data_IF_299712491794
#
_entry.id   IF_299712491794
#
_cell.length_a   1.000
_cell.length_b   1.000
_cell.length_c   1.000
_cell.angle_alpha   90.00
_cell.angle_beta   90.00
_cell.angle_gamma   90.00
#
_symmetry.space_group_name_H-M   'P 1'
#
loop_
_entity.id
_entity.type
_entity.pdbx_description
1 polymer ?
#
# COMPACT_ATOMS: atom_id res chain seq x y z
N UNK A 1 -6.80 13.85 5.95
CA UNK A 1 -6.80 13.08 5.04
C UNK A 1 -5.11 12.83 4.02
N UNK A 2 -4.64 14.43 3.95
CA UNK A 2 -3.21 14.83 3.42
C UNK A 2 -2.05 13.50 3.25
N UNK A 3 -1.97 13.02 5.25
CA UNK A 3 -0.98 12.19 5.33
C UNK A 3 -0.97 11.09 4.99
N UNK A 4 -2.69 10.36 4.55
CA UNK A 4 -2.86 9.39 4.16
C UNK A 4 -2.16 8.61 2.98
N UNK A 5 -3.21 9.83 1.58
CA UNK A 5 -2.64 10.03 0.80
C UNK A 5 -1.06 9.78 0.07
N UNK A 6 -0.57 10.27 0.57
CA UNK A 6 1.42 10.19 0.62
C UNK A 6 1.77 8.99 1.53
N UNK A 7 1.24 8.48 2.57
CA UNK A 7 1.10 7.24 3.14
C UNK A 7 1.05 6.05 1.97
N UNK A 8 -0.13 6.31 1.33
CA UNK A 8 -0.46 5.02 0.20
C UNK A 8 0.38 5.32 -1.02
N UNK A 9 0.93 6.37 -1.31
CA UNK A 9 1.90 6.56 -2.66
C UNK A 9 2.89 5.96 -1.84
N UNK A 10 3.74 6.32 -0.83
CA UNK A 10 4.67 5.54 -0.20
C UNK A 10 4.75 4.03 -0.13
N UNK A 11 3.43 3.60 0.59
CA UNK A 11 3.36 2.18 0.62
C UNK A 11 3.05 1.32 -0.62
N UNK A 12 2.42 2.12 -2.02
CA UNK A 12 2.40 1.14 -2.95
C UNK A 12 3.93 1.40 -3.77
N UNK A 13 4.94 2.11 -3.30
CA UNK A 13 6.42 2.25 -4.07
C UNK A 13 7.59 1.44 -2.89
N UNK A 14 7.44 2.16 -2.03
CA UNK A 14 8.31 1.81 -0.82
C UNK A 14 7.92 0.90 -0.03
N UNK A 15 6.77 -0.19 0.25
CA UNK A 15 6.25 -0.88 1.41
C UNK A 15 5.56 -1.87 0.66
N UNK A 16 5.62 -2.17 -0.87
CA UNK A 16 5.03 -3.51 -1.21
C UNK A 16 5.57 -4.92 -1.00
N UNK A 17 6.96 -4.66 -0.25
CA UNK A 17 7.76 -5.42 0.49
C UNK A 17 7.66 -5.46 1.80
N UNK A 18 6.88 -4.05 2.23
CA UNK A 18 7.35 -3.91 3.86
C UNK A 18 5.67 -4.29 4.53
N UNK A 19 4.53 -4.86 3.80
CA UNK A 19 3.44 -5.22 4.56
C UNK A 19 3.71 -6.66 5.68
N UNK A 20 4.68 -6.57 6.84
CA UNK A 20 4.75 -6.64 7.75
C UNK A 20 4.58 -5.33 8.72
N UNK A 21 3.60 -5.43 8.82
CA UNK A 21 3.12 -4.21 9.66
C UNK A 21 4.05 -3.91 10.92
N UNK A 22 4.44 -2.80 11.17
CA UNK A 22 4.86 -1.98 12.70
C UNK A 22 3.46 -1.81 12.91
N UNK A 23 2.69 -2.32 13.96
CA UNK A 23 1.79 -1.92 14.83
C UNK A 23 2.46 -1.99 16.20
N UNK A 24 3.12 -0.80 17.03
CA UNK A 24 3.56 -1.15 18.35
C UNK A 24 4.86 -1.22 18.61
N UNK A 25 5.44 -0.51 19.26
CA UNK A 25 6.36 -0.99 20.27
C UNK A 25 5.87 -1.87 21.55
N UNK A 26 6.06 -2.96 21.44
CA UNK A 26 6.21 -4.16 22.35
C UNK A 26 6.57 -5.07 21.91
N UNK A 27 7.55 -5.57 23.12
CA UNK A 27 8.44 -6.52 22.73
C UNK A 27 8.17 -7.96 21.84
N UNK A 28 9.16 -7.82 20.83
CA UNK A 28 8.98 -8.83 19.70
C UNK A 28 9.08 -10.26 20.41
N UNK A 29 8.86 -10.95 21.47
CA UNK A 29 8.99 -12.19 22.13
C UNK A 29 8.49 -13.30 21.55
N UNK A 30 7.03 -13.26 20.41
CA UNK A 30 6.45 -14.27 20.54
C UNK A 30 6.04 -14.67 19.23
N UNK A 31 6.37 -15.93 18.90
CA UNK A 31 6.51 -16.36 17.31
C UNK A 31 4.60 -16.20 17.15
N UNK A 32 4.81 -15.56 16.28
CA UNK A 32 3.20 -15.28 15.92
C UNK A 32 2.70 -16.18 14.06
N UNK A 33 1.82 -16.89 14.63
CA UNK A 33 1.13 -17.01 12.95
C UNK A 33 -0.03 -16.33 12.56
N UNK A 34 0.57 -16.05 11.21
CA UNK A 34 -0.48 -14.93 10.77
C UNK A 34 -1.08 -15.35 9.54
N UNK A 35 -2.17 -15.93 10.01
CA UNK A 35 -3.49 -16.47 8.38
C UNK A 35 -3.69 -15.43 7.90
N UNK A 36 -3.20 -15.06 6.74
CA UNK A 36 -3.69 -14.37 5.49
C UNK A 36 -5.02 -14.43 4.60
N UNK A 37 -6.26 -14.49 4.83
CA UNK A 37 -6.89 -16.04 4.08
C UNK A 37 -6.36 -15.97 2.75
N UNK A 38 -6.89 -17.16 2.39
CA UNK A 38 -6.92 -17.49 1.05
C UNK A 38 -5.34 -17.47 0.36
N UNK A 39 -3.97 -17.16 1.25
CA UNK A 39 -3.28 -17.27 0.79
C UNK A 39 -2.14 -18.37 2.06
N UNK A 40 -1.89 -19.60 1.79
CA UNK A 40 -1.21 -20.32 2.68
C UNK A 40 -0.76 -19.32 4.04
N UNK A 41 -0.70 -20.62 5.12
CA UNK A 41 -0.46 -20.14 6.51
C UNK A 41 1.24 -19.63 6.38
N UNK A 42 1.60 -18.61 7.03
CA UNK A 42 2.95 -18.42 6.77
C UNK A 42 3.22 -17.82 8.51
N UNK A 43 4.14 -18.67 9.10
CA UNK A 43 5.00 -18.46 10.34
C UNK A 43 6.31 -17.36 10.08
N UNK A 44 6.22 -16.42 11.07
CA UNK A 44 7.34 -15.16 11.13
C UNK A 44 8.26 -15.42 12.98
N UNK A 45 9.62 -15.65 12.85
CA UNK A 45 10.60 -16.06 13.86
C UNK A 45 11.74 -15.09 13.66
N UNK A 46 12.19 -15.41 14.62
CA UNK A 46 13.57 -15.29 14.63
C UNK A 46 14.58 -16.06 14.60
N UNK A 47 16.05 -16.08 13.83
CA UNK A 47 16.87 -17.00 13.91
C UNK A 47 17.90 -15.98 14.98
N UNK A 48 19.12 -17.33 15.12
CA UNK A 48 19.86 -17.45 16.33
C UNK A 48 20.54 -16.18 16.34
N UNK A 49 20.66 -14.97 15.13
CA UNK A 49 21.22 -13.43 14.79
C UNK A 49 20.34 -12.64 14.60
N UNK A 50 18.90 -12.51 15.40
CA UNK A 50 18.20 -11.95 14.96
C UNK A 50 17.34 -11.81 14.02
N UNK A 51 17.67 -12.03 12.90
CA UNK A 51 16.74 -12.03 11.50
C UNK A 51 15.65 -12.00 11.84
N UNK A 52 14.82 -11.45 10.64
CA UNK A 52 13.43 -12.61 10.77
C UNK A 52 13.24 -13.56 9.82
N UNK A 53 13.16 -13.97 9.80
CA UNK A 53 12.48 -15.51 9.24
C UNK A 53 10.76 -15.32 8.47
N UNK A 54 10.85 -15.36 7.71
CA UNK A 54 9.40 -16.05 7.04
C UNK A 54 9.37 -17.13 6.06
N UNK A 55 8.33 -17.67 6.48
CA UNK A 55 8.07 -19.39 6.20
C UNK A 55 6.57 -19.36 5.72
N UNK A 56 6.56 -19.95 4.39
CA UNK A 56 5.11 -20.38 4.50
C UNK A 56 4.96 -21.88 4.73
N UNK A 57 3.25 -22.28 4.40
CA UNK A 57 3.20 -23.63 4.26
C UNK A 57 3.55 -24.84 3.17
N UNK A 58 4.18 -24.17 2.26
CA UNK A 58 5.07 -25.05 1.26
C UNK A 58 6.56 -24.76 1.46
N UNK A 59 6.81 -24.37 2.92
CA UNK A 59 8.37 -24.34 2.77
C UNK A 59 9.20 -23.35 2.22
N UNK A 60 8.92 -22.43 1.14
CA UNK A 60 9.33 -21.37 0.73
C UNK A 60 9.82 -20.21 1.76
N UNK A 61 10.91 -20.01 1.90
CA UNK A 61 11.21 -19.00 2.96
C UNK A 61 11.81 -17.59 2.57
N UNK A 62 11.52 -16.22 3.01
CA UNK A 62 12.39 -15.31 2.88
C UNK A 62 13.03 -14.90 4.20
N UNK A 63 14.18 -14.30 4.13
CA UNK A 63 14.90 -14.16 5.35
C UNK A 63 15.19 -12.05 4.81
N UNK A 64 14.93 -11.46 6.17
CA UNK A 64 15.44 -10.42 6.39
C UNK A 64 16.29 -9.99 7.54
N UNK A 65 17.38 -9.07 7.42
CA UNK A 65 18.66 -8.96 7.62
C UNK A 65 19.12 -7.49 7.36
N UNK A 66 19.83 -6.95 8.32
CA UNK A 66 20.91 -5.60 7.97
C UNK A 66 22.40 -6.52 7.94
N UNK A 67 22.74 -5.94 6.74
CA UNK A 67 24.05 -5.91 6.24
C UNK A 67 25.13 -5.20 7.07
N UNK A 68 26.37 -5.16 6.73
CA UNK A 68 27.39 -4.51 7.70
C UNK A 68 27.51 -2.78 7.78
N UNK A 69 26.67 -2.51 6.42
CA UNK A 69 26.75 -0.99 6.69
C UNK A 69 25.14 -0.49 7.06
N UNK A 70 24.74 -1.45 7.73
CA UNK A 70 23.23 -1.41 7.97
C UNK A 70 21.81 -1.21 7.07
N UNK A 71 21.96 -1.87 6.01
CA UNK A 71 21.18 -1.66 4.61
C UNK A 71 20.26 -2.92 5.05
N UNK A 72 19.24 -2.98 4.75
CA UNK A 72 18.02 -4.03 4.77
C UNK A 72 17.98 -5.24 3.77
N UNK A 73 18.18 -6.12 3.79
CA UNK A 73 18.71 -7.50 3.30
C UNK A 73 17.22 -8.51 3.18
N UNK A 74 16.48 -8.00 1.94
CA UNK A 74 15.57 -9.42 1.90
C UNK A 74 15.86 -10.51 0.88
N UNK A 75 16.16 -11.83 1.18
CA UNK A 75 16.38 -12.70 0.32
C UNK A 75 15.47 -13.87 0.88
N UNK A 76 15.41 -14.46 -0.72
CA UNK A 76 14.48 -15.58 -0.65
C UNK A 76 15.77 -17.17 -0.94
N UNK A 77 14.87 -18.49 -0.50
CA UNK A 77 15.43 -19.50 -0.54
C UNK A 77 16.27 -19.88 -2.15
N UNK A 78 15.55 -19.28 -3.33
CA UNK A 78 15.99 -19.41 -4.13
C UNK A 78 16.72 -18.34 -5.05
N UNK A 79 17.48 -17.51 -4.14
CA UNK A 79 18.43 -16.72 -3.96
C UNK A 79 18.52 -15.21 -4.62
N UNK A 80 16.78 -15.06 -4.83
CA UNK A 80 16.19 -13.42 -4.81
C UNK A 80 16.58 -12.75 -4.07
N UNK A 81 17.53 -11.82 -4.20
CA UNK A 81 17.61 -10.92 -3.27
C UNK A 81 17.17 -8.79 -3.32
N UNK A 82 17.00 -8.40 -2.76
CA UNK A 82 16.67 -6.84 -2.37
C UNK A 82 17.07 -6.54 -1.25
N UNK A 83 18.06 -5.09 -1.70
CA UNK A 83 18.60 -4.42 -0.86
C UNK A 83 17.95 -3.29 -0.83
N UNK A 84 17.55 -2.86 0.26
CA UNK A 84 17.30 -1.04 0.69
C UNK A 84 18.73 -0.39 1.62
N UNK A 85 18.43 0.46 0.83
CA UNK A 85 19.78 1.84 1.12
C UNK A 85 19.04 3.08 1.62
N UNK A 86 19.69 3.81 2.49
CA UNK A 86 19.30 5.05 2.21
C UNK A 86 20.74 5.66 2.72
N UNK A 87 20.62 6.93 1.63
CA UNK A 87 22.09 8.00 1.44
C UNK A 87 21.87 8.98 2.73
N UNK A 88 22.82 9.47 2.83
CA UNK A 88 23.56 10.66 3.59
C UNK A 88 21.99 12.18 3.98
N UNK A 89 21.59 11.73 2.02
CA UNK A 89 20.49 13.32 2.01
C UNK A 89 18.91 12.25 2.25
N UNK A 90 18.73 10.99 2.76
CA UNK A 90 17.98 10.17 3.09
C UNK A 90 16.98 9.84 2.22
N UNK A 91 17.62 9.53 0.90
CA UNK A 91 17.17 8.89 -0.44
C UNK A 91 17.44 7.67 -0.31
N UNK A 92 16.08 7.18 -0.54
CA UNK A 92 15.94 5.32 -0.24
C UNK A 92 16.34 4.47 -1.63
N UNK A 93 17.04 3.74 -1.81
CA UNK A 93 17.02 2.95 -3.02
C UNK A 93 17.15 1.34 -2.91
N UNK A 94 16.28 1.00 -3.63
CA UNK A 94 16.04 -0.37 -3.36
C UNK A 94 16.27 -1.11 -4.82
N UNK A 95 17.09 -1.88 -4.59
CA UNK A 95 17.66 -2.67 -5.46
C UNK A 95 17.69 -4.29 -5.90
N UNK A 96 17.33 -4.83 -6.81
CA UNK A 96 17.39 -6.36 -6.62
C UNK A 96 18.76 -7.07 -7.20
N UNK A 97 18.90 -8.38 -7.24
CA UNK A 97 20.43 -8.75 -7.75
C UNK A 97 20.62 -9.32 -8.98
N UNK A 98 19.41 -8.50 -9.97
CA UNK A 98 18.96 -8.48 -11.37
C UNK A 98 19.99 -6.65 -11.65
N UNK A 99 19.78 -6.12 -10.77
CA UNK A 99 20.27 -5.03 -11.30
C UNK A 99 19.30 -3.68 -11.18
N UNK A 100 17.99 -4.14 -11.27
CA UNK A 100 16.60 -3.29 -11.42
C UNK A 100 17.02 -2.45 -10.13
N UNK A 101 16.32 -1.11 -10.20
CA UNK A 101 16.80 0.15 -8.84
C UNK A 101 15.35 1.05 -9.11
N UNK A 102 15.11 1.21 -8.10
CA UNK A 102 14.50 2.11 -7.67
C UNK A 102 14.87 3.49 -6.68
N UNK A 103 14.36 4.88 -7.05
CA UNK A 103 15.22 5.51 -5.90
C UNK A 103 14.20 6.40 -5.19
N UNK A 104 13.67 6.56 -4.38
CA UNK A 104 13.09 7.52 -3.57
C UNK A 104 13.52 8.81 -3.21
N UNK A 105 13.58 9.50 -3.76
CA UNK A 105 13.91 11.39 -3.16
C UNK A 105 12.76 11.74 -2.85
N UNK A 106 13.26 12.71 -1.60
CA UNK A 106 11.95 14.45 -1.08
C UNK A 106 13.07 15.31 -1.45
N UNK A 107 12.77 16.47 -2.23
CA UNK A 107 13.11 17.45 -2.82
C UNK A 107 13.28 18.54 -1.36
N UNK A 108 13.59 19.91 -1.36
CA UNK A 108 13.64 21.02 -0.25
C UNK A 108 12.64 21.29 -0.35
N UNK A 109 11.31 21.26 -1.39
CA UNK A 109 10.22 21.82 -1.41
C UNK A 109 9.10 20.40 -0.61
N UNK A 110 9.76 19.53 -0.09
CA UNK A 110 8.66 17.99 0.20
C UNK A 110 8.01 17.62 -0.71
N UNK A 111 8.62 17.62 -2.32
CA UNK A 111 8.08 16.86 -3.22
C UNK A 111 8.59 15.02 -3.11
N UNK A 112 7.80 14.47 -3.41
CA UNK A 112 8.45 13.15 -3.36
C UNK A 112 8.50 12.73 -5.34
N UNK A 113 10.01 12.32 -5.46
CA UNK A 113 10.28 11.86 -6.61
C UNK A 113 10.50 10.29 -7.22
N UNK A 114 9.67 9.48 -7.56
CA UNK A 114 10.25 7.90 -7.71
C UNK A 114 10.64 7.38 -8.51
N UNK A 115 12.04 7.00 -8.99
CA UNK A 115 12.46 6.70 -10.57
C UNK A 115 13.57 5.18 -10.60
N UNK A 116 12.72 4.61 -11.32
CA UNK A 116 13.19 3.40 -12.10
C UNK A 116 15.31 3.98 -12.50
N UNK A 117 16.01 2.67 -13.15
CA UNK A 117 16.90 3.00 -13.66
C UNK A 117 16.88 2.61 -15.28
N UNK A 118 15.37 2.81 -15.68
CA UNK A 118 15.50 2.60 -16.95
C UNK A 118 14.48 3.86 -17.44
N UNK A 119 14.71 4.98 -15.83
CA UNK A 119 14.41 6.39 -16.06
C UNK A 119 12.79 6.71 -16.19
N UNK A 120 12.10 5.98 -15.79
CA UNK A 120 10.29 5.95 -15.18
C UNK A 120 10.86 6.65 -14.24
N UNK A 121 9.95 8.09 -14.12
CA UNK A 121 9.93 8.60 -13.07
C UNK A 121 8.57 8.93 -13.06
N UNK A 122 8.05 8.86 -11.66
CA UNK A 122 6.68 9.53 -10.85
C UNK A 122 7.00 10.68 -9.66
N UNK A 123 5.91 11.58 -9.51
CA UNK A 123 6.50 12.26 -8.67
C UNK A 123 5.05 12.74 -8.24
N UNK A 124 5.36 13.22 -6.91
CA UNK A 124 4.38 13.83 -5.63
C UNK A 124 4.43 14.81 -5.39
N UNK A 125 3.50 16.01 -5.66
CA UNK A 125 3.88 17.11 -4.94
C UNK A 125 2.39 17.55 -4.20
N UNK A 126 2.17 18.96 -3.70
CA UNK A 126 1.36 19.54 -3.16
C UNK A 126 1.17 20.97 -3.94
N UNK A 127 0.62 20.89 -4.77
CA UNK A 127 0.27 23.01 -5.33
C UNK A 127 -0.68 23.65 -4.59
N UNK A 128 -0.64 24.80 -4.60
CA UNK A 128 -0.45 26.19 -3.80
C UNK A 128 -1.79 26.07 -3.21
N UNK A 129 -2.57 25.85 -3.98
CA UNK A 129 -3.98 25.03 -3.39
C UNK A 129 -4.82 23.97 -2.54
N UNK A 130 -3.61 23.60 -2.07
CA UNK A 130 -3.49 22.11 -1.54
C UNK A 130 -3.47 20.85 -2.15
N UNK A 131 -3.84 20.68 -3.47
CA UNK A 131 -4.42 19.51 -4.13
C UNK A 131 -2.79 18.58 -4.21
N UNK A 132 -3.05 17.45 -4.10
CA UNK A 132 -2.28 16.27 -5.03
C UNK A 132 -1.94 16.27 -5.90
N UNK A 133 -0.79 16.31 -6.66
CA UNK A 133 -0.37 16.43 -7.98
C UNK A 133 0.49 14.93 -7.97
N UNK A 134 -0.02 14.22 -9.11
CA UNK A 134 0.79 12.80 -8.90
C UNK A 134 1.12 12.91 -11.03
N UNK A 135 2.56 12.89 -10.94
CA UNK A 135 2.44 12.71 -12.52
C UNK A 135 4.05 12.68 -12.79
N UNK A 136 3.46 11.58 -14.18
CA UNK A 136 4.52 10.24 -14.28
C UNK A 136 5.65 11.39 -15.57
N UNK A 137 6.72 10.95 -16.07
CA UNK A 137 7.38 11.84 -17.10
C UNK A 137 6.97 11.32 -18.72
N UNK A 138 5.77 10.46 -18.56
CA UNK A 138 5.10 10.37 -20.21
C UNK A 138 3.80 11.51 -19.83
N UNK A 139 3.83 12.65 -19.02
CA UNK A 139 2.65 13.52 -19.15
C UNK A 139 1.67 12.66 -18.94
N UNK A 140 1.52 11.72 -18.30
CA UNK A 140 -0.14 11.37 -17.31
C UNK A 140 -0.02 12.11 -16.22
N UNK A 141 -0.94 13.22 -15.84
CA UNK A 141 -1.09 13.50 -14.04
C UNK A 141 -2.53 13.47 -13.60
N UNK A 142 -2.93 13.18 -13.10
CA UNK A 142 -3.47 13.21 -11.65
C UNK A 142 -3.60 13.59 -10.73
N UNK A 143 -5.18 14.59 -10.27
CA UNK A 143 -4.88 15.28 -9.36
C UNK A 143 -5.61 14.98 -8.05
N UNK A 144 -5.90 15.13 -6.97
CA UNK A 144 -6.52 14.60 -5.85
C UNK A 144 -6.88 15.78 -4.94
N UNK A 145 -8.19 16.33 -4.78
CA UNK A 145 -8.51 17.65 -4.58
C UNK A 145 -9.83 17.09 -3.75
N UNK A 146 -10.24 17.87 -1.82
CA UNK A 146 -11.42 17.94 -2.15
C UNK A 146 -12.36 19.22 -2.52
N UNK A 147 -13.46 19.15 -2.95
CA UNK A 147 -14.60 19.50 -3.27
C UNK A 147 -15.25 20.86 -1.72
N UNK A 148 -15.90 21.56 -2.39
CA UNK A 148 -16.75 22.76 -1.45
C UNK A 148 -17.70 21.91 -0.31
N UNK A 149 -18.29 20.72 -1.18
CA UNK A 149 -18.60 19.76 -0.01
C UNK A 149 -17.82 19.07 1.07
N UNK A 150 -16.89 18.68 0.75
CA UNK A 150 -15.49 18.00 1.37
C UNK A 150 -15.65 16.45 0.94
N UNK A 151 -16.31 16.60 -0.48
CA UNK A 151 -15.68 15.44 -1.08
C UNK A 151 -14.61 14.86 -2.11
N UNK A 152 -13.68 13.97 -2.04
CA UNK A 152 -12.34 13.93 -2.86
C UNK A 152 -12.65 13.77 -3.76
N UNK A 153 -12.29 14.67 -4.57
CA UNK A 153 -12.19 14.11 -5.93
C UNK A 153 -10.69 14.02 -6.49
N UNK A 154 -11.14 12.68 -7.58
CA UNK A 154 -9.98 12.18 -8.64
C UNK A 154 -10.04 12.56 -9.43
N UNK A 155 -8.92 12.86 -10.25
CA UNK A 155 -8.72 13.43 -11.78
C UNK A 155 -7.93 13.05 -12.49
N UNK A 156 -7.73 12.58 -13.67
CA UNK A 156 -7.04 12.84 -14.30
C UNK A 156 -6.66 13.20 -15.90
N UNK A 157 -5.80 13.79 -16.47
CA UNK A 157 -5.47 14.68 -17.35
C UNK A 157 -6.46 13.89 -18.89
N UNK A 158 -6.94 12.89 -18.71
CA UNK A 158 -7.69 12.01 -20.09
C UNK A 158 -8.72 12.46 -19.63
N UNK A 159 -9.68 13.10 -18.25
CA UNK A 159 -11.31 13.31 -18.58
C UNK A 159 -11.70 12.17 -17.85
N UNK A 160 -10.65 11.00 -16.97
CA UNK A 160 -11.32 9.98 -15.81
C UNK A 160 -11.35 10.77 -14.82
N UNK A 161 -12.48 11.06 -14.21
CA UNK A 161 -12.87 11.49 -12.70
C UNK A 161 -13.97 10.55 -11.82
N UNK A 162 -12.92 10.64 -10.59
CA UNK A 162 -13.50 9.65 -9.35
C UNK A 162 -14.05 11.16 -8.43
N UNK A 163 -14.84 10.52 -7.78
CA UNK A 163 -15.80 11.66 -6.44
C UNK A 163 -16.01 10.06 -5.38
N UNK A 164 -15.14 10.34 -4.31
CA UNK A 164 -15.59 9.78 -2.83
C UNK A 164 -15.71 10.80 -1.59
N UNK A 165 -17.03 10.34 -1.59
CA UNK A 165 -18.17 10.59 -0.73
C UNK A 165 -18.68 10.44 0.20
N UNK A 166 -19.03 10.62 1.55
CA UNK A 166 -20.00 9.95 2.26
C UNK A 166 -21.52 9.94 2.35
N UNK A 167 -22.54 9.41 2.36
CA UNK A 167 -23.67 9.89 2.49
C UNK A 167 -24.16 9.87 3.91
N UNK A 168 -25.57 10.35 3.81
CA UNK A 168 -26.60 10.13 5.56
C UNK A 168 -26.07 9.56 6.43
N UNK A 169 -26.17 8.64 6.20
CA UNK A 169 -25.66 7.18 6.87
C UNK A 169 -24.14 6.81 7.19
N UNK A 170 -23.10 7.35 6.87
CA UNK A 170 -22.04 7.09 7.02
C UNK A 170 -21.45 5.75 5.77
N UNK A 171 -22.20 5.73 4.99
CA UNK A 171 -21.74 4.97 3.60
C UNK A 171 -20.76 5.85 2.78
N UNK A 172 -19.36 4.99 2.12
CA UNK A 172 -18.27 5.38 1.75
C UNK A 172 -18.90 5.38 -0.04
N UNK A 173 -19.27 6.17 -0.76
CA UNK A 173 -19.63 5.94 -2.50
C UNK A 173 -18.42 6.27 -3.24
N UNK A 174 -17.94 6.03 -3.53
CA UNK A 174 -17.09 5.67 -4.60
C UNK A 174 -17.94 5.77 -6.21
N UNK A 175 -18.13 7.05 -7.40
CA UNK A 175 -18.35 7.05 -8.03
C UNK A 175 -17.98 8.28 -9.76
N UNK A 176 -17.85 7.28 -10.72
CA UNK A 176 -17.03 7.80 -11.83
C UNK A 176 -17.86 8.95 -12.54
N UNK A 177 -17.35 9.36 -13.27
CA UNK A 177 -18.11 10.35 -14.28
C UNK A 177 -19.06 9.60 -15.39
N UNK A 178 -18.90 8.73 -15.63
CA UNK A 178 -19.43 7.65 -16.71
C UNK A 178 -21.00 6.67 -15.42
N UNK A 179 -21.04 6.87 -14.53
CA UNK A 179 -22.05 6.72 -13.39
C UNK A 179 -21.65 5.17 -12.43
N UNK A 180 -20.70 4.88 -12.97
CA UNK A 180 -20.39 3.55 -12.11
C UNK A 180 -20.35 3.68 -10.85
N UNK A 181 -20.97 3.51 -9.93
CA UNK A 181 -21.19 3.72 -8.75
C UNK A 181 -20.97 2.05 -7.49
N UNK A 182 -19.92 2.56 -6.84
CA UNK A 182 -19.77 1.36 -5.36
C UNK A 182 -20.20 1.71 -4.57
N UNK A 183 -20.61 0.95 -3.49
CA UNK A 183 -20.89 1.39 -2.24
C UNK A 183 -20.54 1.02 -1.10
N UNK A 184 -19.81 1.21 -0.11
CA UNK A 184 -19.25 0.56 1.05
C UNK A 184 -19.88 0.88 2.40
N UNK A 185 -20.29 0.03 2.91
CA UNK A 185 -21.78 -0.03 4.32
C UNK A 185 -21.27 -0.93 5.30
N UNK A 186 -21.55 -1.02 6.06
CA UNK A 186 -21.71 -1.39 7.38
C UNK A 186 -23.12 -2.00 7.31
N UNK A 187 -23.32 -3.47 7.83
CA UNK A 187 -24.85 -3.84 8.14
C UNK A 187 -25.11 -3.60 9.46
N UNK A 188 -25.82 -4.19 10.03
CA UNK A 188 -26.57 -4.14 12.08
C UNK A 188 -25.51 -4.99 12.42
N UNK A 189 -24.69 -6.22 11.69
CA UNK A 189 -24.21 -6.90 12.29
C UNK A 189 -22.62 -6.45 12.28
N UNK A 190 -22.49 -5.40 11.72
CA UNK A 190 -20.77 -4.64 11.51
C UNK A 190 -19.92 -5.51 10.31
N UNK A 191 -21.11 -6.12 9.62
CA UNK A 191 -20.32 -7.00 8.11
C UNK A 191 -20.16 -5.55 7.17
N UNK A 192 -18.83 -5.84 6.73
CA UNK A 192 -18.75 -4.94 5.79
C UNK A 192 -19.51 -5.28 3.71
N UNK A 193 -20.35 -4.61 3.84
CA UNK A 193 -20.84 -4.85 2.20
C UNK A 193 -20.39 -4.05 1.55
N UNK A 194 -20.18 -4.62 -0.22
CA UNK A 194 -19.68 -3.72 -0.75
C UNK A 194 -20.70 -4.11 -2.04
N UNK A 195 -21.28 -3.06 -2.91
CA UNK A 195 -22.26 -2.86 -3.51
C UNK A 195 -22.01 -2.27 -4.56
N UNK A 196 -22.24 -2.72 -5.92
CA UNK A 196 -22.13 -1.63 -7.28
C UNK A 196 -23.19 -1.20 -7.94
N UNK A 197 -23.36 -0.19 -8.64
CA UNK A 197 -24.82 -0.14 -9.43
C UNK A 197 -24.99 -1.15 -10.40
N UNK A 198 -24.74 -2.26 -10.99
CA UNK A 198 -25.54 -3.25 -11.32
C UNK A 198 -25.78 -4.40 -10.16
N UNK A 199 -25.99 -4.33 -9.07
CA UNK A 199 -26.45 -5.25 -8.11
C UNK A 199 -25.54 -6.11 -7.65
N UNK A 200 -24.14 -6.12 -8.44
CA UNK A 200 -23.48 -7.44 -7.70
C UNK A 200 -23.08 -6.90 -6.29
N UNK A 201 -23.38 -7.48 -5.38
CA UNK A 201 -23.36 -7.34 -4.02
C UNK A 201 -22.19 -8.49 -2.97
N UNK A 202 -20.89 -7.98 -2.39
CA UNK A 202 -20.04 -8.94 -1.57
C UNK A 202 -20.26 -8.23 -0.16
N UNK A 203 -20.01 -9.96 0.75
CA UNK A 203 -19.87 -9.33 1.80
C UNK A 203 -19.14 -9.82 2.43
N UNK A 204 -18.35 -9.39 3.64
CA UNK A 204 -17.20 -9.30 4.25
C UNK A 204 -17.35 -9.15 5.52
N UNK A 205 -17.54 -10.62 6.33
CA UNK A 205 -17.81 -11.03 7.80
C UNK A 205 -16.56 -11.87 8.13
N UNK A 206 -17.00 -12.39 9.92
CA UNK A 206 -16.16 -13.15 10.74
C UNK A 206 -16.91 -14.20 10.75
N UNK A 207 -16.42 -15.58 10.60
CA UNK A 207 -17.27 -16.56 11.03
C UNK A 207 -16.91 -16.80 12.68
N UNK A 208 -17.41 -17.88 13.40
CA UNK A 208 -17.12 -18.33 14.80
C UNK A 208 -16.39 -17.99 14.65
N UNK A 209 -15.08 -18.31 14.27
CA UNK A 209 -13.63 -18.69 15.03
C UNK A 209 -12.74 -17.67 14.55
N UNK A 210 -13.74 -16.29 14.17
CA UNK A 210 -12.59 -15.23 13.76
C UNK A 210 -11.96 -15.23 12.42
N UNK A 211 -12.40 -16.30 11.36
CA UNK A 211 -12.00 -16.34 10.10
C UNK A 211 -12.71 -15.43 9.12
N UNK A 212 -11.81 -14.42 8.32
CA UNK A 212 -12.77 -13.94 7.04
C UNK A 212 -13.30 -14.76 6.31
N UNK A 213 -14.65 -14.45 6.14
CA UNK A 213 -15.62 -14.94 5.13
C UNK A 213 -15.99 -14.29 3.88
N UNK A 214 -15.90 -14.41 3.07
CA UNK A 214 -16.09 -13.48 1.73
C UNK A 214 -17.65 -13.93 0.89
N UNK A 215 -18.38 -13.37 0.67
CA UNK A 215 -19.66 -13.91 -0.05
C UNK A 215 -19.97 -12.94 -0.81
N UNK A 216 -20.30 -13.43 -2.25
CA UNK A 216 -20.53 -12.93 -3.89
C UNK A 216 -22.04 -13.30 -4.07
N UNK A 217 -22.89 -12.26 -3.99
CA UNK A 217 -24.21 -12.43 -4.66
C UNK A 217 -24.45 -11.48 -5.92
#
# INVERSE_FOLDING_TARGET
MKKILFILFVAQFVLAPYMTKSYGARAIEENHEYSMGDQGKRTVKKDIFGNTIIEDDKGNRETIKKDILGNLIIEDDKGNRKTVREDILGNITIEDNKGNRKTIREDILGNLTVEDNKGNRKTVREDILGNIIIEDNNGYRKTVREDILGNTIIEDNNGNRKTVKEDIFGNTIIEDNKGNRTTFKKDIFGNQIIEDSKGNRKVIKKDIFGNTIIEKY
#
